data_IF_799627584410
#
_entry.id   IF_799627584410
#
_cell.length_a   1.000
_cell.length_b   1.000
_cell.length_c   1.000
_cell.angle_alpha   90.00
_cell.angle_beta   90.00
_cell.angle_gamma   90.00
#
_symmetry.space_group_name_H-M   'P 1'
#
loop_
_entity.id
_entity.type
_entity.pdbx_description
1 polymer ?
#
# COMPACT_ATOMS: atom_id res chain seq x y z
N UNK A 1 19.51 -21.29 42.11
CA UNK A 1 17.84 -21.76 41.28
C UNK A 1 18.07 -21.37 40.00
N UNK A 2 17.89 -21.38 38.90
CA UNK A 2 17.60 -20.75 37.68
C UNK A 2 15.88 -20.65 37.30
N UNK A 3 15.77 -18.98 37.34
CA UNK A 3 14.43 -19.08 36.97
C UNK A 3 14.10 -18.72 35.63
N UNK A 4 13.06 -19.85 35.56
CA UNK A 4 12.69 -20.69 34.16
C UNK A 4 12.12 -19.57 33.32
N UNK A 5 12.17 -19.15 32.19
CA UNK A 5 11.58 -18.90 31.19
C UNK A 5 9.69 -18.91 31.19
N UNK A 6 9.19 -19.90 31.51
CA UNK A 6 8.45 -20.70 31.22
C UNK A 6 7.42 -20.46 32.92
N UNK A 7 8.51 -19.44 33.90
CA UNK A 7 7.79 -19.31 35.05
C UNK A 7 7.40 -17.89 34.99
N UNK A 8 7.33 -16.99 33.53
CA UNK A 8 6.84 -15.16 33.48
C UNK A 8 5.44 -15.69 33.57
N UNK A 9 4.97 -14.57 33.79
CA UNK A 9 3.46 -14.67 33.33
C UNK A 9 2.73 -14.61 32.06
N UNK A 10 1.99 -15.17 31.69
CA UNK A 10 1.43 -14.65 30.09
C UNK A 10 1.72 -14.01 30.03
N UNK A 11 1.08 -13.03 30.30
CA UNK A 11 1.05 -11.77 29.62
C UNK A 11 2.09 -10.93 29.63
N UNK A 12 2.98 -11.13 30.37
CA UNK A 12 4.82 -10.69 30.60
C UNK A 12 5.46 -11.46 29.37
N UNK A 13 4.58 -12.77 29.21
CA UNK A 13 5.45 -13.65 27.87
C UNK A 13 5.00 -13.17 26.59
N UNK A 14 3.57 -13.09 26.45
CA UNK A 14 3.27 -12.33 25.01
C UNK A 14 3.79 -10.97 24.98
N UNK A 15 4.18 -10.36 26.01
CA UNK A 15 4.83 -8.66 25.68
C UNK A 15 5.52 -8.75 25.42
N UNK A 16 6.97 -9.92 25.59
CA UNK A 16 8.11 -9.94 24.84
C UNK A 16 8.26 -10.36 23.75
N UNK A 17 7.48 -11.34 23.17
CA UNK A 17 7.08 -12.49 22.04
C UNK A 17 6.76 -11.17 20.86
N UNK A 18 5.98 -10.17 21.11
CA UNK A 18 5.51 -9.61 20.40
C UNK A 18 6.95 -8.65 19.53
N UNK A 19 7.95 -8.52 20.26
CA UNK A 19 9.33 -8.63 19.56
C UNK A 19 9.49 -8.76 18.63
N UNK A 20 9.28 -10.19 18.43
CA UNK A 20 10.13 -11.05 17.68
C UNK A 20 9.50 -11.43 16.42
N UNK A 21 10.58 -11.57 15.38
CA UNK A 21 9.34 -11.53 13.74
C UNK A 21 8.69 -12.93 13.75
N UNK A 22 8.49 -13.36 12.53
CA UNK A 22 7.39 -14.46 12.59
C UNK A 22 8.25 -15.74 12.39
N UNK A 23 9.54 -15.62 11.78
CA UNK A 23 10.40 -16.80 12.13
C UNK A 23 10.98 -16.97 13.44
N UNK A 24 11.40 -16.28 13.91
CA UNK A 24 11.78 -16.16 15.20
C UNK A 24 10.95 -16.77 16.17
N UNK A 25 9.66 -16.59 16.17
CA UNK A 25 8.74 -16.89 16.99
C UNK A 25 8.11 -18.15 16.57
N UNK A 26 8.03 -18.54 15.22
CA UNK A 26 7.80 -19.98 15.17
C UNK A 26 8.63 -20.90 15.61
N UNK A 27 10.39 -20.45 15.46
CA UNK A 27 10.88 -21.31 16.00
C UNK A 27 11.35 -21.68 17.76
N UNK A 28 10.81 -20.36 18.50
CA UNK A 28 10.46 -20.35 20.20
C UNK A 28 9.41 -21.12 20.15
N UNK A 29 7.93 -21.19 19.37
CA UNK A 29 7.32 -22.38 19.41
C UNK A 29 7.30 -23.61 19.34
N UNK A 30 8.54 -23.97 18.37
CA UNK A 30 8.94 -25.27 18.70
C UNK A 30 9.89 -26.09 19.86
N UNK A 31 10.45 -24.90 20.62
CA UNK A 31 11.12 -25.51 21.62
C UNK A 31 10.73 -26.55 22.89
N UNK A 32 9.44 -26.38 23.22
CA UNK A 32 9.11 -27.05 24.22
C UNK A 32 7.49 -27.09 24.01
N UNK A 33 6.73 -28.15 24.72
CA UNK A 33 4.95 -28.12 24.91
C UNK A 33 4.77 -27.02 25.47
N UNK A 34 5.09 -26.23 26.85
CA UNK A 34 4.30 -25.33 27.53
C UNK A 34 4.61 -24.09 26.80
N UNK A 35 5.59 -23.78 25.87
CA UNK A 35 5.99 -23.13 24.83
C UNK A 35 5.23 -23.01 24.00
N UNK A 36 4.56 -24.23 23.33
CA UNK A 36 4.15 -24.55 22.34
C UNK A 36 2.53 -24.33 22.48
N UNK A 37 1.95 -24.57 23.69
CA UNK A 37 0.73 -24.23 24.05
C UNK A 37 0.50 -22.68 23.36
N UNK A 38 1.17 -21.81 23.60
CA UNK A 38 0.76 -20.29 23.43
C UNK A 38 0.48 -20.07 21.86
N UNK A 39 0.48 -20.70 20.87
CA UNK A 39 0.23 -20.60 19.63
C UNK A 39 -1.29 -20.99 19.44
N UNK A 40 -1.57 -21.69 20.88
CA UNK A 40 -3.61 -21.04 21.04
C UNK A 40 -3.67 -19.71 20.92
N UNK A 41 -2.68 -18.92 21.15
CA UNK A 41 -3.24 -17.65 21.96
C UNK A 41 -3.49 -16.53 20.27
N UNK A 42 -4.41 -16.28 20.20
CA UNK A 42 -4.94 -15.18 18.83
C UNK A 42 -3.72 -14.06 18.73
N UNK A 43 -4.17 -13.42 20.03
CA UNK A 43 -3.37 -12.14 20.28
C UNK A 43 -1.73 -12.50 19.55
N UNK A 44 -1.25 -13.61 20.00
CA UNK A 44 0.68 -13.46 19.53
C UNK A 44 0.97 -13.46 18.18
N UNK A 45 -0.31 -14.43 17.56
CA UNK A 45 -0.04 -14.26 15.94
C UNK A 45 -0.36 -13.42 14.78
N UNK A 46 -1.49 -12.20 15.82
CA UNK A 46 -1.73 -10.41 15.56
C UNK A 46 -0.63 -9.89 15.80
N UNK A 47 -0.17 -10.16 16.69
CA UNK A 47 1.20 -9.11 17.12
C UNK A 47 2.06 -9.33 16.21
N UNK A 48 2.59 -10.53 15.83
CA UNK A 48 3.77 -10.91 14.95
C UNK A 48 3.55 -10.70 13.37
N UNK A 49 2.10 -10.38 12.94
CA UNK A 49 1.69 -9.79 11.60
C UNK A 49 1.65 -8.26 11.66
N UNK A 50 1.58 -7.81 12.67
CA UNK A 50 1.34 -6.54 13.30
C UNK A 50 3.23 -5.92 12.68
N UNK A 51 3.85 -6.93 13.54
CA UNK A 51 5.05 -6.43 13.47
C UNK A 51 5.82 -6.52 11.80
N UNK A 52 5.53 -7.50 11.17
CA UNK A 52 5.70 -7.66 9.71
C UNK A 52 5.39 -6.41 8.90
N UNK A 53 4.14 -5.85 9.31
CA UNK A 53 3.41 -4.62 8.44
C UNK A 53 4.54 -3.18 8.82
N UNK A 54 4.70 -3.18 10.41
CA UNK A 54 5.63 -2.14 10.59
C UNK A 54 7.12 -2.22 10.40
N UNK A 55 7.75 -3.41 10.50
CA UNK A 55 8.94 -3.56 10.12
C UNK A 55 9.23 -3.43 8.71
N UNK A 56 8.80 -4.23 7.91
CA UNK A 56 8.75 -4.63 6.35
C UNK A 56 7.69 -3.77 5.66
N UNK A 57 6.46 -3.01 6.11
CA UNK A 57 6.38 -2.11 4.88
C UNK A 57 5.49 -2.84 4.06
N UNK A 58 5.24 -4.12 4.36
CA UNK A 58 4.23 -5.16 3.58
C UNK A 58 3.20 -5.45 3.54
N UNK A 59 1.82 -4.95 2.57
CA UNK A 59 0.95 -5.49 3.01
C UNK A 59 1.02 -6.95 2.99
N UNK A 60 -0.05 -6.93 4.26
CA UNK A 60 -0.55 -8.46 4.64
C UNK A 60 -0.99 -9.20 3.97
N UNK A 61 -1.25 -10.81 3.40
CA UNK A 61 -2.45 -11.55 2.62
C UNK A 61 -3.76 -11.39 3.13
N UNK A 62 -4.10 -10.12 4.04
CA UNK A 62 -5.32 -10.55 4.77
C UNK A 62 -6.47 -9.95 3.86
N UNK A 63 -7.67 -10.87 3.82
CA UNK A 63 -8.87 -10.10 3.13
C UNK A 63 -9.29 -9.22 3.52
N UNK A 64 -9.49 -7.90 2.33
CA UNK A 64 -9.71 -6.45 2.56
C UNK A 64 -10.66 -6.02 3.98
N UNK A 65 -11.70 -6.79 4.42
CA UNK A 65 -12.82 -6.69 5.24
C UNK A 65 -11.85 -6.81 6.60
N UNK A 66 -10.86 -7.42 6.91
CA UNK A 66 -10.14 -7.68 7.70
C UNK A 66 -8.85 -6.86 7.81
N UNK A 67 -8.52 -5.58 7.78
CA UNK A 67 -7.43 -4.81 7.30
C UNK A 67 -6.80 -4.59 8.47
N UNK A 68 -5.65 -4.40 8.91
CA UNK A 68 -4.99 -3.96 9.94
C UNK A 68 -4.79 -2.17 10.28
N UNK A 69 -5.32 -1.69 9.01
CA UNK A 69 -5.45 -0.16 8.56
C UNK A 69 -7.07 0.41 8.80
N UNK A 70 -8.05 -0.52 8.67
CA UNK A 70 -9.23 0.05 9.01
C UNK A 70 -9.94 -0.34 10.58
N UNK A 71 -9.15 -1.40 10.98
CA UNK A 71 -9.64 -2.14 12.23
C UNK A 71 -8.65 -2.39 13.79
N UNK A 72 -9.21 -1.92 14.82
CA UNK A 72 -8.68 -1.88 16.15
C UNK A 72 -8.39 -3.30 16.30
N UNK A 73 -6.66 -3.75 17.03
CA UNK A 73 -6.23 -4.91 17.27
C UNK A 73 -7.74 -5.35 17.71
N UNK A 74 -8.52 -5.10 18.43
CA UNK A 74 -9.43 -5.75 18.93
C UNK A 74 -10.87 -7.07 18.09
N UNK A 75 -11.31 -5.31 17.26
CA UNK A 75 -12.43 -5.85 16.03
C UNK A 75 -11.13 -6.96 15.30
N UNK A 76 -10.00 -6.63 15.13
CA UNK A 76 -9.27 -7.99 14.21
C UNK A 76 -9.32 -9.12 14.99
N UNK A 77 -9.17 -9.19 16.58
CA UNK A 77 -9.41 -10.83 17.24
C UNK A 77 -10.69 -11.02 16.93
N UNK A 78 -11.44 -10.32 17.09
CA UNK A 78 -13.38 -10.46 16.92
C UNK A 78 -13.28 -11.04 15.92
N UNK A 79 -12.97 -10.61 14.81
CA UNK A 79 -13.33 -10.89 13.28
C UNK A 79 -12.26 -12.14 12.85
N UNK A 80 -11.16 -12.17 13.31
CA UNK A 80 -10.07 -13.45 12.12
C UNK A 80 -10.18 -14.58 13.74
N UNK A 81 -10.50 -15.51 12.53
CA UNK A 81 -10.14 -17.20 13.44
C UNK A 81 -8.47 -17.58 13.75
N UNK A 82 -8.43 -18.25 14.68
CA UNK A 82 -7.12 -18.70 15.09
C UNK A 82 -6.48 -19.25 13.89
N UNK A 83 -6.94 -19.78 13.53
CA UNK A 83 -6.21 -21.05 12.19
C UNK A 83 -6.45 -19.90 10.86
N UNK A 84 -6.96 -19.17 10.75
CA UNK A 84 -6.71 -17.99 9.78
C UNK A 84 -5.65 -17.13 9.89
N UNK A 85 -5.34 -16.31 11.32
CA UNK A 85 -3.64 -16.04 11.80
C UNK A 85 -2.54 -16.56 11.33
N UNK A 86 -2.86 -17.98 12.47
CA UNK A 86 -1.77 -19.03 11.96
C UNK A 86 -1.08 -19.04 10.49
N UNK A 87 -2.43 -19.55 9.35
CA UNK A 87 -1.66 -19.98 8.00
C UNK A 87 -1.50 -18.57 7.37
N UNK A 88 -2.17 -17.12 7.49
CA UNK A 88 -1.30 -16.37 7.23
C UNK A 88 -0.31 -15.91 7.87
N UNK A 89 0.12 -16.01 8.83
CA UNK A 89 1.79 -15.82 9.74
C UNK A 89 2.98 -17.04 8.64
N UNK A 90 2.45 -17.85 8.72
CA UNK A 90 3.45 -19.04 8.01
C UNK A 90 3.70 -18.72 6.45
N UNK A 91 2.12 -18.14 6.13
CA UNK A 91 2.28 -17.77 4.58
C UNK A 91 3.11 -16.61 4.47
N UNK A 92 3.33 -15.53 5.01
CA UNK A 92 3.79 -14.28 5.23
C UNK A 92 5.86 -14.56 5.78
N UNK A 93 5.87 -15.51 6.36
CA UNK A 93 7.03 -16.42 6.78
C UNK A 93 7.78 -17.04 5.58
N UNK A 94 6.81 -17.60 4.51
CA UNK A 94 7.50 -18.21 3.74
C UNK A 94 7.61 -17.58 2.21
N UNK A 95 7.04 -16.55 2.38
CA UNK A 95 6.96 -15.29 1.22
C UNK A 95 8.74 -14.55 1.90
N UNK A 96 8.68 -14.21 2.81
CA UNK A 96 10.06 -13.74 3.23
C UNK A 96 11.15 -14.57 3.15
N UNK A 97 11.21 -15.69 3.57
CA UNK A 97 12.33 -16.43 3.11
C UNK A 97 12.37 -16.76 1.88
N UNK A 98 11.41 -17.10 1.22
CA UNK A 98 11.90 -16.60 -0.77
C UNK A 98 12.58 -15.66 -0.92
N UNK A 99 11.83 -14.54 -0.61
CA UNK A 99 12.35 -13.11 -0.76
C UNK A 99 13.68 -12.73 -0.56
N UNK A 100 14.26 -13.24 0.83
CA UNK A 100 15.84 -13.28 1.10
C UNK A 100 16.55 -14.33 0.83
N UNK A 101 15.78 -15.69 -0.49
CA UNK A 101 16.60 -16.48 -0.40
C UNK A 101 17.77 -16.00 -1.96
N UNK A 102 18.98 -17.00 -2.08
CA UNK A 102 19.74 -16.30 -3.43
C UNK A 102 18.84 -16.35 -4.67
N UNK A 103 18.06 -17.47 -4.94
CA UNK A 103 17.38 -17.87 -5.81
C UNK A 103 15.72 -17.96 -5.70
N UNK A 104 15.21 -16.40 -5.39
CA UNK A 104 13.63 -16.30 -5.17
C UNK A 104 12.86 -17.18 -6.33
N UNK A 105 11.61 -17.93 -6.00
CA UNK A 105 11.32 -18.57 -7.26
C UNK A 105 9.74 -17.80 -6.78
N UNK A 106 9.26 -17.06 -8.10
CA UNK A 106 7.95 -17.01 -8.08
C UNK A 106 6.56 -18.33 -7.26
N UNK A 107 6.31 -17.67 -6.74
CA UNK A 107 4.78 -18.89 -6.32
C UNK A 107 4.26 -19.03 -7.47
N UNK A 108 3.26 -18.09 -8.30
CA UNK A 108 2.63 -18.07 -9.22
C UNK A 108 2.78 -17.36 -10.44
N UNK A 109 3.35 -17.45 -12.02
CA UNK A 109 3.41 -16.42 -12.80
C UNK A 109 1.93 -16.38 -13.40
N UNK A 110 1.62 -14.95 -14.06
CA UNK A 110 0.52 -14.65 -14.58
C UNK A 110 1.00 -13.68 -15.39
N UNK A 111 0.31 -14.03 -17.34
CA UNK A 111 0.75 -12.82 -17.78
C UNK A 111 -0.23 -11.82 -18.07
N UNK A 112 -0.13 -10.31 -18.19
CA UNK A 112 -1.60 -9.83 -18.72
C UNK A 112 -1.17 -9.35 -19.69
N UNK A 113 -2.38 -9.20 -20.73
CA UNK A 113 -2.12 -9.21 -21.77
C UNK A 113 -2.04 -7.33 -21.87
N UNK A 114 -1.06 -6.55 -21.63
CA UNK A 114 -0.60 -5.40 -21.34
C UNK A 114 0.10 -4.77 -23.11
N UNK A 115 -0.69 -3.82 -23.16
CA UNK A 115 0.18 -2.97 -24.59
C UNK A 115 1.28 -2.53 -24.43
N UNK A 116 2.73 -3.07 -24.83
CA UNK A 116 3.90 -2.34 -24.68
C UNK A 116 3.75 -0.63 -24.37
N UNK A 117 4.96 -0.58 -23.73
CA UNK A 117 5.16 0.71 -23.07
C UNK A 117 4.46 1.71 -21.67
N UNK A 118 3.28 0.42 -21.28
CA UNK A 118 2.60 1.14 -20.22
C UNK A 118 2.99 0.56 -18.37
N UNK A 119 3.57 1.63 -17.85
CA UNK A 119 3.47 1.76 -16.91
C UNK A 119 2.63 0.55 -15.73
N UNK A 120 3.14 -0.04 -14.74
CA UNK A 120 2.27 -0.87 -13.88
C UNK A 120 2.16 -0.31 -12.45
N UNK A 121 1.29 -1.12 -11.52
CA UNK A 121 0.92 0.24 -10.38
C UNK A 121 -0.05 -1.58 -9.55
N UNK A 122 0.46 -1.83 -8.17
CA UNK A 122 -0.63 -2.84 -7.64
C UNK A 122 -1.26 -1.78 -6.96
N UNK A 123 -2.12 -2.58 -6.32
CA UNK A 123 -3.40 -2.10 -5.42
C UNK A 123 -3.67 -2.85 -4.55
N UNK A 124 -2.51 -3.93 -3.77
CA UNK A 124 -2.26 -4.93 -3.48
C UNK A 124 -3.27 -5.60 -2.07
N UNK A 125 -4.12 -4.95 -1.33
CA UNK A 125 -4.98 -5.20 -0.57
C UNK A 125 -6.21 -5.29 -1.70
N UNK A 126 -6.50 -5.42 -2.94
CA UNK A 126 -7.78 -5.67 -3.89
C UNK A 126 -6.94 -6.52 -4.96
N UNK A 127 -5.91 -7.14 -4.65
CA UNK A 127 -5.58 -7.66 -5.86
C UNK A 127 -5.84 -7.32 -7.11
N UNK A 128 -5.67 -6.15 -7.32
CA UNK A 128 -5.91 -5.35 -8.72
C UNK A 128 -4.49 -4.84 -9.40
N UNK A 129 -4.05 -4.57 -10.51
CA UNK A 129 -3.38 -3.48 -11.02
C UNK A 129 -3.77 -2.79 -12.06
N UNK A 130 -2.93 -1.69 -11.61
CA UNK A 130 -3.28 -0.25 -12.81
C UNK A 130 -2.39 -0.64 -13.82
N UNK A 131 -2.47 -0.08 -15.14
CA UNK A 131 -1.85 0.29 -15.97
C UNK A 131 -2.23 1.07 -16.62
N UNK A 132 -0.96 2.28 -16.80
CA UNK A 132 -1.41 3.17 -17.97
C UNK A 132 -0.53 3.91 -19.02
N UNK A 133 -0.67 3.87 -20.01
CA UNK A 133 -0.16 4.93 -21.26
C UNK A 133 -1.26 5.65 -21.94
N UNK A 134 -0.38 6.35 -22.76
CA UNK A 134 -0.92 7.50 -23.93
C UNK A 134 -2.77 7.87 -23.60
N UNK A 135 -2.55 8.02 -22.09
CA UNK A 135 -4.01 8.85 -21.70
C UNK A 135 -4.96 7.53 -21.54
N UNK A 136 -4.39 6.27 -21.58
CA UNK A 136 -5.30 5.10 -20.82
C UNK A 136 -5.09 4.78 -19.57
N UNK A 137 -6.20 4.80 -18.69
CA UNK A 137 -5.94 3.97 -17.75
C UNK A 137 -6.58 2.45 -17.33
N UNK A 138 -5.90 1.36 -17.74
CA UNK A 138 -6.74 0.01 -17.48
C UNK A 138 -6.51 -0.18 -16.12
N UNK A 139 -7.76 -0.97 -15.37
CA UNK A 139 -7.70 -1.91 -13.95
C UNK A 139 -7.97 -2.74 -14.62
N UNK A 140 -6.85 -3.78 -13.42
CA UNK A 140 -6.68 -5.47 -13.99
C UNK A 140 -7.21 -6.09 -12.87
N UNK A 141 -7.80 -6.84 -12.72
CA UNK A 141 -7.84 -8.36 -11.71
C UNK A 141 -7.05 -9.02 -11.95
N UNK A 142 -5.89 -9.32 -10.36
CA UNK A 142 -4.68 -10.41 -10.57
C UNK A 142 -5.00 -11.22 -10.59
N UNK A 143 -6.59 -11.83 -10.07
CA UNK A 143 -6.77 -13.44 -9.74
C UNK A 143 -7.39 -13.49 -10.83
N UNK A 144 -8.42 -12.91 -11.75
CA UNK A 144 -8.51 -13.53 -13.14
C UNK A 144 -7.76 -13.42 -14.21
N UNK A 145 -7.05 -12.25 -14.06
CA UNK A 145 -5.72 -11.59 -15.34
C UNK A 145 -6.83 -10.88 -16.19
N UNK A 146 -8.21 -10.09 -15.62
CA UNK A 146 -8.93 -9.92 -16.60
C UNK A 146 -9.03 -8.11 -16.41
N UNK A 147 -9.05 -7.22 -17.61
CA UNK A 147 -9.39 -6.41 -17.81
C UNK A 147 -11.14 -5.81 -16.97
N UNK A 148 -10.90 -5.18 -15.84
CA UNK A 148 -12.65 -4.94 -15.02
C UNK A 148 -12.36 -3.66 -14.74
N UNK A 149 -11.59 -2.63 -15.31
CA UNK A 149 -11.88 -1.52 -15.58
C UNK A 149 -11.33 -0.86 -16.95
N UNK A 150 -11.75 0.49 -17.67
CA UNK A 150 -11.06 1.43 -18.50
C UNK A 150 -11.50 2.83 -18.44
N UNK A 151 -10.31 3.68 -18.44
CA UNK A 151 -11.09 4.69 -18.50
C UNK A 151 -9.77 5.17 -19.66
N UNK A 152 -10.34 6.42 -20.39
CA UNK A 152 -9.47 7.70 -21.62
C UNK A 152 -9.39 8.70 -20.57
N UNK A 153 -8.47 9.16 -21.22
CA UNK A 153 -7.95 10.45 -20.93
C UNK A 153 -7.11 11.04 -22.16
N UNK A 154 -7.75 11.88 -22.51
CA UNK A 154 -8.02 12.60 -23.88
C UNK A 154 -6.57 13.29 -24.31
N UNK A 155 -5.42 12.84 -23.06
CA UNK A 155 -4.03 13.50 -22.92
C UNK A 155 -3.07 12.58 -22.60
N UNK A 156 -1.60 12.86 -22.78
CA UNK A 156 -0.53 11.95 -22.09
C UNK A 156 -0.79 12.28 -20.83
N UNK A 157 -1.18 10.95 -20.22
CA UNK A 157 -1.02 10.76 -18.73
C UNK A 157 0.41 10.28 -17.97
N UNK A 158 1.52 11.49 -17.10
CA UNK A 158 1.89 11.26 -16.32
C UNK A 158 1.74 11.04 -14.94
N UNK A 159 1.36 9.75 -14.86
CA UNK A 159 1.27 9.17 -13.03
C UNK A 159 2.72 8.61 -12.89
N UNK A 160 2.94 9.17 -11.58
CA UNK A 160 3.99 9.09 -10.63
C UNK A 160 3.85 8.84 -8.89
N UNK A 161 2.84 9.25 -8.61
CA UNK A 161 2.57 8.47 -7.37
C UNK A 161 2.51 7.72 -6.85
N UNK A 162 3.82 6.66 -6.29
CA UNK A 162 3.90 5.42 -5.86
C UNK A 162 4.39 5.43 -4.33
N UNK A 163 3.53 4.96 -3.38
CA UNK A 163 2.28 4.47 -3.27
C UNK A 163 1.34 5.47 -3.59
N UNK A 164 0.46 4.86 -4.00
CA UNK A 164 -0.61 5.83 -3.71
C UNK A 164 -1.43 5.49 -2.29
N UNK A 165 -2.79 6.40 -3.03
CA UNK A 165 -3.54 6.75 -1.26
C UNK A 165 -5.20 6.08 -1.24
N UNK A 166 -4.63 4.93 -0.36
CA UNK A 166 -6.01 3.78 -0.37
C UNK A 166 -6.95 4.55 1.28
N UNK A 167 -8.05 3.97 0.90
CA UNK A 167 -9.09 5.02 1.25
C UNK A 167 -9.85 3.77 1.05
N UNK A 168 -10.75 2.94 2.45
CA UNK A 168 -11.65 2.35 2.24
C UNK A 168 -12.49 1.69 0.89
N UNK A 169 -11.55 0.74 0.57
CA UNK A 169 -11.70 0.24 -0.85
C UNK A 169 -11.62 1.44 -2.13
N UNK A 170 -10.88 2.13 -1.82
CA UNK A 170 -10.90 2.98 -2.73
C UNK A 170 -8.65 3.32 -2.86
N UNK A 171 -8.43 3.27 -4.59
CA UNK A 171 -7.46 3.96 -4.51
C UNK A 171 -6.87 5.22 -5.27
N UNK A 172 -6.38 6.11 -4.66
CA UNK A 172 -6.21 7.61 -5.33
C UNK A 172 -4.92 7.67 -5.71
N UNK A 173 -4.65 7.74 -7.22
CA UNK A 173 -3.30 8.53 -7.58
C UNK A 173 -3.31 9.51 -7.98
N UNK A 174 -2.12 10.24 -7.89
CA UNK A 174 -2.09 11.61 -8.46
C UNK A 174 -1.07 11.62 -9.42
N UNK A 175 -1.56 12.38 -10.62
CA UNK A 175 -1.02 12.54 -12.14
C UNK A 175 -1.14 14.00 -12.49
N UNK A 176 0.20 14.05 -13.58
CA UNK A 176 -0.23 15.33 -14.66
C UNK A 176 -0.84 14.89 -16.10
N UNK A 177 -1.41 15.37 -16.70
CA UNK A 177 -2.11 15.35 -17.99
C UNK A 177 -1.72 16.79 -18.75
N UNK A 178 -1.32 15.97 -20.06
CA UNK A 178 -0.60 17.12 -21.21
C UNK A 178 -0.26 16.79 -22.86
N UNK A 179 0.29 17.20 -23.41
CA UNK A 179 0.50 17.28 -24.96
C UNK A 179 2.22 17.07 -25.19
N UNK A 180 3.01 17.04 -23.71
CA UNK A 180 4.22 17.30 -23.97
C UNK A 180 5.20 17.70 -22.61
N UNK A 181 4.21 18.61 -21.99
CA UNK A 181 4.35 19.04 -20.47
C UNK A 181 3.19 18.90 -19.50
N UNK A 182 3.46 18.65 -18.21
CA UNK A 182 2.02 18.78 -17.42
C UNK A 182 1.55 20.08 -17.74
N UNK A 183 0.10 19.91 -17.79
CA UNK A 183 -1.22 21.07 -17.99
C UNK A 183 -1.63 21.22 -17.01
N UNK A 184 -2.15 19.60 -16.61
CA UNK A 184 -2.90 19.97 -15.41
C UNK A 184 -2.59 18.71 -14.44
N UNK A 185 -3.10 19.26 -13.16
CA UNK A 185 -2.97 17.70 -12.44
C UNK A 185 -4.17 16.70 -12.19
N UNK A 186 -4.11 15.45 -12.29
CA UNK A 186 -5.10 14.61 -11.95
C UNK A 186 -5.25 13.83 -10.81
N UNK A 187 -6.09 13.43 -10.25
CA UNK A 187 -6.19 12.74 -9.36
C UNK A 187 -7.27 11.88 -9.89
N UNK A 188 -6.61 10.44 -10.15
CA UNK A 188 -7.40 8.91 -10.43
C UNK A 188 -7.67 8.76 -9.17
N UNK A 189 -9.37 8.02 -9.32
CA UNK A 189 -9.98 7.26 -8.05
C UNK A 189 -10.49 6.62 -8.58
N UNK A 190 -9.58 4.84 -8.36
CA UNK A 190 -10.25 3.69 -8.19
C UNK A 190 -11.06 3.22 -7.32
N UNK A 191 -12.51 3.28 -7.23
CA UNK A 191 -13.11 2.84 -6.30
C UNK A 191 -13.54 1.09 -6.71
N UNK A 192 -13.57 0.29 -6.09
CA UNK A 192 -13.17 -1.22 -5.87
C UNK A 192 -13.79 -1.52 -4.50
N UNK A 193 -14.86 -0.45 -3.97
CA UNK A 193 -15.76 -0.91 -2.55
C UNK A 193 -16.82 -2.31 -3.35
N UNK A 194 -17.73 -2.25 -4.36
CA UNK A 194 -18.28 -3.30 -5.05
C UNK A 194 -17.25 -3.84 -6.21
N UNK A 195 -16.43 -4.68 -5.94
CA UNK A 195 -16.35 -5.46 -7.28
C UNK A 195 -16.50 -5.97 -8.65
N UNK A 196 -17.91 -6.28 -8.39
CA UNK A 196 -19.07 -6.29 -9.47
C UNK A 196 -19.08 -5.12 -10.29
N UNK A 197 -18.44 -3.77 -9.68
CA UNK A 197 -18.89 -2.49 -10.21
C UNK A 197 -17.97 -1.45 -10.39
N UNK A 198 -16.64 -2.33 -10.08
CA UNK A 198 -15.28 -1.34 -9.98
C UNK A 198 -15.64 -0.35 -10.90
N UNK A 199 -14.81 1.11 -10.36
CA UNK A 199 -15.23 2.16 -11.45
C UNK A 199 -13.91 2.32 -11.50
N UNK A 200 -13.33 3.50 -12.60
CA UNK A 200 -12.32 4.36 -12.18
C UNK A 200 -13.08 5.80 -12.89
N UNK A 201 -12.63 7.09 -12.26
CA UNK A 201 -12.70 8.15 -12.22
C UNK A 201 -11.77 9.38 -12.31
N UNK A 202 -11.97 10.49 -12.29
CA UNK A 202 -10.89 11.08 -12.22
C UNK A 202 -11.03 12.69 -11.89
N UNK A 203 -10.17 13.94 -10.95
CA UNK A 203 -10.50 14.83 -10.97
C UNK A 203 -9.60 15.83 -11.77
N UNK A 204 -9.80 16.62 -12.89
CA UNK A 204 -8.89 17.48 -13.22
C UNK A 204 -8.56 18.85 -12.78
N UNK A 205 -7.39 19.50 -12.65
CA UNK A 205 -7.51 20.81 -11.92
C UNK A 205 -7.67 21.73 -13.28
N UNK A 206 -7.87 22.80 -12.84
CA UNK A 206 -7.82 24.09 -13.84
C UNK A 206 -6.36 24.07 -14.52
N UNK A 207 -6.25 24.77 -15.05
CA UNK A 207 -4.66 24.48 -16.16
C UNK A 207 -3.22 25.36 -14.98
N UNK A 208 -2.25 24.50 -15.33
CA UNK A 208 -1.16 24.45 -14.40
C UNK A 208 -0.09 25.17 -15.81
N UNK A 209 0.35 26.57 -15.31
CA UNK A 209 1.16 27.24 -16.22
C UNK A 209 2.15 26.24 -15.98
N UNK A 210 3.11 25.30 -17.16
CA UNK A 210 3.65 24.73 -17.87
C UNK A 210 4.92 24.76 -17.05
N UNK A 211 5.53 23.97 -16.21
CA UNK A 211 7.27 24.13 -16.19
C UNK A 211 7.31 22.49 -16.95
N UNK A 212 9.21 22.82 -17.18
CA UNK A 212 9.20 22.00 -18.47
C UNK A 212 9.76 20.63 -16.92
N UNK A 213 9.51 19.12 -17.82
CA UNK A 213 8.94 18.17 -17.40
C UNK A 213 9.99 17.02 -16.67
N UNK A 214 11.19 17.82 -17.05
CA UNK A 214 12.21 16.56 -16.11
C UNK A 214 12.47 16.90 -14.56
N UNK A 215 12.40 16.01 -14.14
CA UNK A 215 12.94 15.85 -12.50
C UNK A 215 11.44 16.30 -11.68
N UNK A 216 10.09 15.97 -11.94
CA UNK A 216 8.70 16.54 -11.05
C UNK A 216 8.81 15.05 -10.35
N UNK A 217 8.51 15.13 -8.81
CA UNK A 217 8.14 14.40 -7.84
C UNK A 217 6.66 14.58 -7.44
N UNK A 218 5.58 13.69 -7.60
CA UNK A 218 4.52 13.78 -7.58
C UNK A 218 4.27 13.27 -6.00
N UNK A 219 3.25 14.18 -5.31
CA UNK A 219 3.17 13.83 -3.57
C UNK A 219 1.08 13.83 -4.05
N UNK A 220 0.22 13.05 -2.93
CA UNK A 220 -1.08 12.75 -2.72
C UNK A 220 -1.11 13.24 -1.09
N UNK A 221 -1.77 13.86 -0.99
CA UNK A 221 -2.71 13.24 0.34
C UNK A 221 -4.13 13.54 0.22
N UNK A 222 -5.09 13.19 1.38
CA UNK A 222 -6.82 12.92 1.10
C UNK A 222 -7.32 14.55 0.95
N UNK A 223 -6.50 15.50 0.74
CA UNK A 223 -7.47 17.07 0.31
C UNK A 223 -6.24 17.06 -0.92
N UNK A 224 -5.12 17.51 -1.02
CA UNK A 224 -4.01 17.70 -2.00
C UNK A 224 -3.50 16.63 -2.82
N UNK A 225 -3.38 16.88 -4.22
CA UNK A 225 -2.45 16.77 -5.07
C UNK A 225 -1.94 17.47 -5.63
N UNK A 226 -0.49 16.90 -5.95
CA UNK A 226 0.22 18.18 -6.78
C UNK A 226 2.23 17.58 -6.86
N UNK A 227 2.68 18.12 -7.73
CA UNK A 227 4.21 17.88 -7.52
C UNK A 227 5.22 18.88 -6.90
N UNK A 228 6.18 18.05 -7.05
CA UNK A 228 7.34 18.94 -6.92
C UNK A 228 8.51 19.11 -7.66
N UNK A 229 8.74 20.60 -8.50
CA UNK A 229 9.39 20.21 -9.45
C UNK A 229 10.41 21.10 -8.68
N UNK A 230 11.39 21.58 -9.78
CA UNK A 230 13.00 22.31 -9.54
C UNK A 230 12.83 23.58 -8.94
N UNK A 231 11.70 24.38 -9.43
CA UNK A 231 11.75 25.90 -8.67
C UNK A 231 10.31 25.87 -8.51
N UNK A 232 9.44 25.19 -8.31
CA UNK A 232 7.90 25.44 -7.36
C UNK A 232 7.91 23.96 -6.98
N UNK A 233 6.22 23.96 -6.22
CA UNK A 233 5.95 23.17 -5.72
C UNK A 233 4.38 23.51 -6.34
N UNK A 234 3.76 22.88 -7.08
CA UNK A 234 2.25 23.01 -7.87
C UNK A 234 1.40 21.98 -6.69
N UNK A 235 0.60 22.54 -6.41
CA UNK A 235 -0.50 21.58 -5.40
C UNK A 235 -1.82 22.07 -5.81
N UNK A 236 -2.87 21.34 -5.61
CA UNK A 236 -4.26 21.84 -6.35
C UNK A 236 -5.09 20.75 -4.66
N UNK A 237 -5.91 21.26 -4.51
CA UNK A 237 -7.08 21.15 -3.21
C UNK A 237 -8.27 19.75 -4.38
N UNK A 238 -8.27 18.60 -3.80
CA UNK A 238 -9.41 18.09 -4.60
C UNK A 238 -10.70 18.20 -3.63
N UNK A 239 -11.01 18.68 -2.46
CA UNK A 239 -12.50 18.99 -1.90
C UNK A 239 -12.68 20.27 -2.23
N UNK A 240 -12.32 21.41 -3.00
CA UNK A 240 -12.87 22.25 -3.62
C UNK A 240 -11.98 22.59 -5.02
N UNK A 241 -12.53 21.72 -5.89
CA UNK A 241 -11.94 21.83 -7.71
C UNK A 241 -12.26 23.13 -8.34
N UNK A 242 -12.80 23.82 -7.52
CA UNK A 242 -12.83 25.74 -8.37
C UNK A 242 -11.60 26.34 -7.49
N UNK A 243 -11.14 26.08 -6.47
CA UNK A 243 -10.01 26.29 -6.37
C UNK A 243 -8.64 26.37 -7.30
N UNK A 244 -8.12 27.23 -7.56
CA UNK A 244 -6.76 27.77 -8.49
C UNK A 244 -6.16 26.52 -8.37
N UNK A 245 -5.18 26.48 -9.02
CA UNK A 245 -3.51 25.86 -8.55
C UNK A 245 -2.64 26.51 -8.29
N UNK A 246 -2.36 26.13 -6.90
CA UNK A 246 -1.54 26.78 -6.10
C UNK A 246 -0.31 26.35 -6.29
N UNK A 247 0.90 27.44 -6.80
CA UNK A 247 2.22 27.48 -7.47
C UNK A 247 3.01 28.32 -6.31
N UNK A 248 4.03 27.30 -5.76
CA UNK A 248 4.74 28.02 -4.58
C UNK A 248 6.33 27.66 -4.91
N UNK A 249 6.88 29.30 -5.12
CA UNK A 249 8.51 28.74 -5.28
C UNK A 249 9.16 28.08 -4.26
N UNK A 250 9.96 27.83 -4.95
CA UNK A 250 10.72 26.45 -4.23
C UNK A 250 12.01 27.45 -3.88
N UNK A 251 12.28 27.81 -2.73
CA UNK A 251 13.64 28.76 -2.27
C UNK A 251 14.54 27.28 -1.63
N UNK A 252 15.62 27.36 -2.57
CA UNK A 252 16.14 25.61 -2.56
C UNK A 252 17.58 25.67 -1.38
N UNK A 253 17.62 26.26 -0.82
CA UNK A 253 18.85 25.87 0.88
C UNK A 253 18.26 24.86 1.46
N UNK A 254 16.81 24.52 1.65
CA UNK A 254 16.39 23.45 2.35
C UNK A 254 14.82 22.81 2.32
N UNK A 255 14.95 22.28 1.55
CA UNK A 255 13.69 21.19 1.17
C UNK A 255 13.95 19.99 2.53
N UNK A 256 13.77 20.22 3.47
CA UNK A 256 13.87 18.94 4.38
C UNK A 256 12.71 18.62 3.51
N UNK A 257 12.78 17.61 2.98
CA UNK A 257 11.27 16.38 3.07
C UNK A 257 11.11 15.78 4.40
N UNK A 258 10.35 16.35 5.52
CA UNK A 258 9.73 15.97 7.20
C UNK A 258 8.82 14.63 6.11
N UNK A 259 9.79 13.37 5.99
CA UNK A 259 9.13 12.02 5.84
C UNK A 259 8.15 12.14 7.34
N UNK A 260 6.81 11.96 7.42
CA UNK A 260 6.26 12.91 8.51
C UNK A 260 6.45 10.58 8.60
N UNK A 261 7.22 10.30 9.26
CA UNK A 261 7.09 8.86 9.99
C UNK A 261 5.26 9.22 10.97
N UNK A 262 4.26 8.62 10.69
CA UNK A 262 3.44 8.87 11.19
C UNK A 262 3.97 7.72 12.36
N UNK A 263 3.84 7.95 13.23
CA UNK A 263 4.40 7.56 14.88
C UNK A 263 2.44 6.91 15.48
N UNK A 264 2.51 6.01 15.37
CA UNK A 264 2.37 5.08 16.63
C UNK A 264 1.88 3.64 16.04
#
# INVERSE_FOLDING_TARGET
MSRSFVELPQDVLLELLKHLDVEDLINFLSLCRVIRELQLQKSLWLYALVRVREVQMQPLPLPAAASLDTLSLQELLDTLSLQKLQHTALQVNQIMKNLKSENPRPVRIRTLSVERERRLFCIPAANLAVTHGLGIVDCWDLLTCQRVAHMEIRMFLYIVTWPCLEEEGKAIFGAAIGWGTPEHLVAICIDYRDRANLSISHLISPAVQGEYSYNIHFFITTQVVGFVARSSIVSWRMDNPNNGVVKTPVDIPSIRLINFHVGT
#
